data_IF_093255885678
#
_entry.id   IF_093255885678
#
_cell.length_a   1.000
_cell.length_b   1.000
_cell.length_c   1.000
_cell.angle_alpha   90.00
_cell.angle_beta   90.00
_cell.angle_gamma   90.00
#
_symmetry.space_group_name_H-M   'P 1'
#
loop_
_entity.id
_entity.type
_entity.pdbx_description
1 polymer ?
#
# COMPACT_ATOMS: atom_id res chain seq x y z
N UNK A 1 10.84 -16.29 10.15
CA UNK A 1 11.29 -15.88 9.66
C UNK A 1 13.27 -15.55 9.90
N UNK A 2 13.56 -16.73 8.76
CA UNK A 2 14.90 -16.82 8.93
C UNK A 2 15.59 -16.77 7.74
N UNK A 3 15.17 -15.94 6.75
CA UNK A 3 15.90 -15.29 5.57
C UNK A 3 16.31 -13.92 5.35
N UNK A 4 16.80 -13.53 4.41
CA UNK A 4 17.08 -11.59 4.45
C UNK A 4 15.86 -11.10 4.59
N UNK A 5 15.86 -9.83 5.02
CA UNK A 5 14.58 -9.23 5.40
C UNK A 5 14.87 -7.73 4.90
N UNK A 6 13.75 -6.94 4.00
CA UNK A 6 14.36 -5.98 3.79
C UNK A 6 12.75 -5.26 4.14
N UNK A 7 13.06 -3.92 4.86
CA UNK A 7 12.04 -3.05 5.48
C UNK A 7 12.39 -2.12 4.70
N UNK A 8 11.07 -1.24 4.59
CA UNK A 8 10.91 0.13 3.46
C UNK A 8 10.13 1.16 4.33
N UNK A 9 10.56 2.22 4.08
CA UNK A 9 9.24 3.07 4.84
C UNK A 9 8.21 3.92 3.66
N UNK A 10 6.86 4.09 4.28
CA UNK A 10 6.40 4.53 2.92
C UNK A 10 5.19 5.87 3.39
N UNK A 11 6.32 7.10 3.49
CA UNK A 11 5.78 8.00 4.02
C UNK A 11 4.31 8.45 3.78
N UNK A 12 3.40 8.90 4.45
CA UNK A 12 2.07 9.52 4.31
C UNK A 12 2.30 11.15 3.46
N UNK A 13 1.28 11.81 3.08
CA UNK A 13 1.43 12.75 1.73
C UNK A 13 0.36 13.58 2.18
N UNK A 14 0.81 15.25 2.23
CA UNK A 14 -0.26 16.20 2.41
C UNK A 14 -0.72 16.41 1.57
N UNK A 15 -1.82 17.09 0.85
CA UNK A 15 -2.13 17.83 -0.36
C UNK A 15 -2.27 19.53 0.23
N UNK A 16 -1.52 20.03 -0.50
CA UNK A 16 -1.31 21.48 -0.09
C UNK A 16 -2.42 22.09 -1.13
N UNK A 17 -2.33 21.54 -1.75
CA UNK A 17 -3.42 22.31 -3.03
C UNK A 17 -4.29 21.11 -3.55
N UNK A 18 -5.56 21.17 -4.01
CA UNK A 18 -6.71 20.37 -4.96
C UNK A 18 -7.64 20.94 -5.41
N UNK A 19 -7.48 21.21 -6.52
CA UNK A 19 -8.17 21.65 -7.22
C UNK A 19 -8.46 20.37 -8.57
N UNK A 20 -10.04 20.73 -8.20
CA UNK A 20 -11.03 19.50 -9.10
C UNK A 20 -11.02 20.34 -10.73
N UNK A 21 -10.80 20.29 -11.69
CA UNK A 21 -10.70 20.64 -12.80
C UNK A 21 -12.07 20.56 -13.89
N UNK A 22 -12.51 18.87 -13.67
CA UNK A 22 -13.69 18.84 -14.50
C UNK A 22 -13.42 17.04 -14.48
N UNK A 23 -15.14 16.61 -14.88
CA UNK A 23 -15.41 15.04 -14.90
C UNK A 23 -15.12 14.20 -16.17
N UNK A 24 -14.52 13.32 -16.11
CA UNK A 24 -13.44 12.50 -17.22
C UNK A 24 -15.43 11.56 -17.74
N UNK A 25 -15.33 11.07 -18.56
CA UNK A 25 -15.85 10.11 -19.57
C UNK A 25 -15.68 8.57 -19.02
N UNK A 26 -14.68 8.51 -18.11
CA UNK A 26 -14.20 7.15 -17.57
C UNK A 26 -15.12 7.46 -15.99
N UNK A 27 -15.57 8.43 -15.72
CA UNK A 27 -16.08 8.43 -14.11
C UNK A 27 -15.61 9.08 -13.23
N UNK A 28 -14.28 9.29 -13.67
CA UNK A 28 -13.39 10.21 -12.91
C UNK A 28 -13.12 11.55 -12.50
N UNK A 29 -12.49 12.56 -12.14
CA UNK A 29 -12.44 13.65 -12.50
C UNK A 29 -10.61 14.18 -12.81
N UNK A 30 -10.01 14.97 -13.42
CA UNK A 30 -8.87 15.75 -13.64
C UNK A 30 -8.88 16.65 -12.76
N UNK A 31 -7.51 16.37 -11.93
CA UNK A 31 -7.30 16.97 -10.63
C UNK A 31 -6.33 17.82 -11.03
N UNK A 32 -6.21 19.32 -10.32
CA UNK A 32 -4.37 19.56 -10.16
C UNK A 32 -4.07 19.75 -8.92
N UNK A 33 -3.07 19.27 -8.49
CA UNK A 33 -2.81 18.60 -7.06
C UNK A 33 -1.36 19.25 -6.69
N UNK A 34 -1.30 20.13 -5.54
CA UNK A 34 0.54 20.57 -5.02
C UNK A 34 0.30 19.11 -3.91
N UNK A 35 1.00 18.57 -3.76
CA UNK A 35 1.71 17.13 -2.74
C UNK A 35 2.88 17.59 -2.48
N UNK A 36 2.93 16.85 -1.08
CA UNK A 36 4.46 16.64 -0.07
C UNK A 36 4.26 15.56 0.57
N UNK A 37 5.48 14.77 0.92
CA UNK A 37 5.78 13.74 1.31
C UNK A 37 5.89 14.55 2.81
N UNK A 38 5.20 13.88 3.64
CA UNK A 38 5.83 14.00 5.64
C UNK A 38 6.47 12.98 6.07
N UNK A 39 7.10 13.47 7.42
CA UNK A 39 7.56 12.02 8.16
C UNK A 39 7.15 11.34 8.55
N UNK A 40 5.66 11.41 8.74
CA UNK A 40 4.74 10.39 9.37
C UNK A 40 4.86 9.68 8.52
N UNK A 41 5.44 8.36 8.37
CA UNK A 41 5.09 7.04 7.46
C UNK A 41 4.76 5.39 8.17
N UNK A 42 3.96 4.56 7.31
CA UNK A 42 3.77 3.48 7.75
C UNK A 42 5.55 2.53 7.26
N UNK A 43 5.73 1.35 7.86
CA UNK A 43 6.73 0.76 7.39
C UNK A 43 6.54 -0.90 7.46
N UNK A 44 6.77 -1.57 5.72
CA UNK A 44 6.77 -2.69 5.72
C UNK A 44 8.00 -3.48 5.42
N UNK A 45 8.14 -4.79 6.54
CA UNK A 45 8.92 -5.40 6.19
C UNK A 45 8.47 -6.33 5.66
N UNK A 46 9.51 -7.10 4.59
CA UNK A 46 9.08 -8.24 3.66
C UNK A 46 10.24 -9.34 4.03
N UNK A 47 9.98 -10.36 3.82
CA UNK A 47 10.80 -11.69 3.57
C UNK A 47 10.42 -12.62 3.03
N UNK A 48 11.36 -13.69 2.82
CA UNK A 48 10.85 -14.78 1.85
C UNK A 48 9.73 -15.13 2.99
N UNK A 49 8.73 -16.05 2.29
CA UNK A 49 8.04 -16.71 2.93
C UNK A 49 8.53 -18.01 2.55
N UNK A 50 7.05 -18.96 3.33
CA UNK A 50 7.89 -20.87 3.32
C UNK A 50 6.12 -21.17 2.60
N UNK A 51 5.55 -20.51 2.34
CA UNK A 51 4.35 -20.79 1.08
C UNK A 51 4.09 -19.83 -0.12
N UNK A 52 2.93 -20.71 -0.73
CA UNK A 52 3.04 -19.69 -2.06
C UNK A 52 1.84 -18.64 -2.13
N UNK A 53 2.32 -17.38 -2.33
CA UNK A 53 1.23 -16.29 -2.76
C UNK A 53 2.41 -15.30 -1.62
N UNK A 54 1.50 -14.05 -0.89
CA UNK A 54 1.79 -12.96 -0.28
C UNK A 54 0.97 -13.12 0.81
N UNK A 55 1.37 -13.25 1.99
CA UNK A 55 0.85 -13.05 3.49
C UNK A 55 1.59 -11.83 3.82
N UNK A 56 0.19 -11.09 4.38
CA UNK A 56 0.42 -9.89 5.13
C UNK A 56 -0.39 -10.10 6.49
N UNK A 57 0.69 -9.57 7.22
CA UNK A 57 0.34 -9.28 9.01
C UNK A 57 0.09 -7.96 9.01
N UNK A 58 -0.61 -7.86 9.90
CA UNK A 58 -1.23 -6.31 9.64
C UNK A 58 -1.20 -5.59 11.53
N UNK A 59 -0.95 -4.95 12.34
CA UNK A 59 -1.32 -4.56 13.06
C UNK A 59 -2.41 -3.62 13.62
N UNK A 60 -3.40 -3.65 12.85
CA UNK A 60 -4.56 -2.45 12.42
C UNK A 60 -5.33 -3.43 12.28
N UNK A 61 -6.87 -4.07 13.01
CA UNK A 61 -7.73 -4.62 13.05
C UNK A 61 -8.95 -4.43 11.26
N UNK A 62 -8.91 -3.13 11.26
CA UNK A 62 -9.39 -2.82 10.62
C UNK A 62 -9.18 -2.50 8.85
N UNK A 63 -7.73 -3.34 8.45
CA UNK A 63 -7.17 -3.49 7.19
C UNK A 63 -7.61 -4.77 7.16
N UNK A 64 -7.91 -5.34 6.13
CA UNK A 64 -7.86 -6.60 5.85
C UNK A 64 -6.64 -7.18 5.05
N UNK A 65 -6.54 -8.43 5.41
CA UNK A 65 -4.80 -9.02 5.23
C UNK A 65 -4.65 -9.69 3.77
N UNK A 66 -5.96 -9.67 3.30
CA UNK A 66 -5.79 -10.97 1.87
C UNK A 66 -6.16 -10.20 0.71
N UNK A 67 -6.42 -10.20 0.06
CA UNK A 67 -6.27 -10.10 -1.65
C UNK A 67 -7.17 -8.75 -1.94
N UNK A 68 -7.90 -8.19 -0.99
CA UNK A 68 -8.52 -6.61 -0.96
C UNK A 68 -7.47 -5.89 -0.93
N UNK A 69 -6.13 -6.38 0.25
CA UNK A 69 -5.59 -5.25 0.39
C UNK A 69 -4.85 -4.66 -1.04
N UNK A 70 -4.03 -3.59 -0.91
CA UNK A 70 -3.46 -2.86 -2.11
C UNK A 70 -1.51 -3.89 -2.12
N UNK A 71 -1.69 -3.94 -0.89
CA UNK A 71 0.05 -4.63 -0.66
C UNK A 71 0.20 -6.04 -1.08
N UNK A 72 -0.95 -7.08 -1.35
CA UNK A 72 -1.17 -8.07 -1.29
C UNK A 72 -1.66 -7.98 -3.28
N UNK A 73 -2.09 -7.35 -3.28
CA UNK A 73 -1.89 -6.95 -4.71
C UNK A 73 -0.98 -6.40 -5.92
N UNK A 74 -0.14 -5.80 -5.14
CA UNK A 74 1.23 -5.03 -5.45
C UNK A 74 2.02 -6.26 -5.38
N UNK A 75 2.27 -6.95 -4.65
CA UNK A 75 3.09 -8.30 -4.67
C UNK A 75 2.86 -8.72 -5.72
N UNK A 76 1.38 -9.45 -5.72
CA UNK A 76 1.13 -10.64 -6.92
C UNK A 76 1.30 -9.85 -8.30
N UNK A 77 1.43 -8.56 -8.28
CA UNK A 77 1.60 -8.02 -9.78
C UNK A 77 2.70 -8.10 -9.86
N UNK A 78 3.62 -7.34 -9.22
CA UNK A 78 5.10 -7.40 -9.14
C UNK A 78 5.72 -9.18 -9.23
N UNK A 79 5.27 -10.18 -8.77
CA UNK A 79 5.83 -11.34 -9.35
C UNK A 79 5.47 -12.17 -10.41
N UNK A 80 4.11 -11.54 -10.67
CA UNK A 80 3.67 -11.72 -12.22
C UNK A 80 4.79 -11.11 -13.28
N UNK A 81 4.88 -9.73 -13.39
CA UNK A 81 5.65 -8.93 -14.20
C UNK A 81 7.08 -9.83 -13.89
N UNK A 82 7.57 -9.85 -13.02
CA UNK A 82 9.32 -10.61 -12.76
C UNK A 82 8.86 -12.15 -13.23
N UNK A 83 7.59 -12.57 -13.68
CA UNK A 83 7.51 -13.91 -13.89
C UNK A 83 8.20 -15.00 -13.06
N UNK A 84 8.02 -14.50 -11.64
CA UNK A 84 8.33 -15.80 -10.74
C UNK A 84 6.95 -15.76 -9.63
N UNK A 85 6.83 -17.41 -9.19
CA UNK A 85 5.95 -17.65 -8.07
C UNK A 85 5.94 -16.76 -7.26
N UNK A 86 5.11 -15.77 -6.39
CA UNK A 86 5.54 -15.08 -4.95
C UNK A 86 5.47 -15.93 -3.77
N UNK A 87 6.17 -16.20 -2.95
CA UNK A 87 6.96 -16.33 -1.97
C UNK A 87 7.05 -15.47 -0.98
N UNK A 88 6.05 -15.00 -0.27
CA UNK A 88 6.65 -13.57 0.46
C UNK A 88 5.89 -13.65 1.79
N UNK A 89 6.53 -12.82 3.37
CA UNK A 89 5.82 -12.90 4.26
C UNK A 89 5.79 -11.03 4.56
N UNK A 90 4.74 -10.40 4.38
CA UNK A 90 4.83 -9.14 4.60
C UNK A 90 4.46 -8.48 6.11
N UNK A 91 4.81 -8.00 6.98
CA UNK A 91 4.43 -7.16 7.90
C UNK A 91 4.34 -5.90 7.84
N UNK A 92 3.33 -5.41 7.62
CA UNK A 92 2.54 -3.31 8.28
C UNK A 92 2.64 -3.50 9.18
N UNK A 93 3.66 -2.20 9.85
CA UNK A 93 3.00 -1.54 11.26
C UNK A 93 2.81 -0.37 10.28
N UNK A 94 1.30 -0.23 10.96
CA UNK A 94 0.55 1.01 10.85
C UNK A 94 0.34 2.16 11.79
N UNK A 95 1.20 3.27 10.97
CA UNK A 95 1.23 4.55 12.05
C UNK A 95 0.44 5.86 11.23
N UNK A 96 0.24 5.83 9.72
CA UNK A 96 -0.48 6.46 9.27
C UNK A 96 -2.15 6.26 9.62
N UNK A 97 -2.81 6.87 10.11
CA UNK A 97 -4.03 7.26 10.44
C UNK A 97 -5.62 6.67 9.43
N UNK A 98 -5.69 5.82 9.78
CA UNK A 98 -7.13 4.91 8.86
C UNK A 98 -7.74 6.51 8.44
N UNK A 99 -8.23 6.60 6.93
CA UNK A 99 -8.81 7.76 6.79
C UNK A 99 -8.80 9.30 6.79
N UNK A 100 -7.05 8.99 6.86
CA UNK A 100 -6.20 10.75 6.18
C UNK A 100 -6.78 11.32 4.74
N UNK A 101 -7.41 10.73 4.05
CA UNK A 101 -7.56 11.16 2.59
C UNK A 101 -8.60 10.54 1.86
N UNK A 102 -10.10 10.23 2.07
CA UNK A 102 -11.02 10.09 1.34
C UNK A 102 -11.45 8.36 0.88
N UNK A 103 -12.26 7.76 1.35
CA UNK A 103 -13.31 7.59 1.47
C UNK A 103 -14.24 6.66 2.50
N UNK A 104 -15.46 7.30 2.96
CA UNK A 104 -16.47 6.58 3.22
C UNK A 104 -17.51 7.32 2.52
N UNK A 105 -18.02 5.68 2.16
CA UNK A 105 -19.28 6.41 0.84
C UNK A 105 -18.84 5.02 0.13
#
# INVERSE_FOLDING_TARGET
MTGATVTVRSPAKVNWCLRVLGRRRDGFHDILSLVSAISLSDELVIADGDADGIELLCDHPQLPTDQRNLIVKAGMLLARAAGINPRATCRLHKRIPIGGGARRG
#
